data_IF_103992135858
#
_entry.id   IF_103992135858
#
_cell.length_a   1.000
_cell.length_b   1.000
_cell.length_c   1.000
_cell.angle_alpha   90.00
_cell.angle_beta   90.00
_cell.angle_gamma   90.00
#
_symmetry.space_group_name_H-M   'P 1'
#
loop_
_entity.id
_entity.type
_entity.pdbx_description
1 polymer ?
#
# COMPACT_ATOMS: atom_id res chain seq x y z
N UNK A 1 0.87 -38.61 79.10
CA UNK A 1 0.63 -36.90 78.85
C UNK A 1 1.16 -36.59 77.41
N UNK A 2 0.90 -36.59 76.54
CA UNK A 2 1.55 -36.46 74.87
C UNK A 2 1.52 -34.95 74.88
N UNK A 3 2.97 -34.74 74.35
CA UNK A 3 4.05 -34.07 73.68
C UNK A 3 3.67 -33.40 72.73
N UNK A 4 2.56 -32.69 72.71
CA UNK A 4 2.27 -31.34 71.29
C UNK A 4 3.35 -30.77 70.92
N UNK A 5 3.92 -31.60 69.58
CA UNK A 5 4.85 -31.07 68.86
C UNK A 5 4.53 -29.96 68.28
N UNK A 6 4.90 -29.00 68.22
CA UNK A 6 4.53 -27.33 67.58
C UNK A 6 5.46 -27.34 66.73
N UNK A 7 5.00 -26.97 65.23
CA UNK A 7 5.69 -26.79 64.13
C UNK A 7 6.29 -25.20 64.19
N UNK A 8 7.21 -25.57 63.45
CA UNK A 8 7.62 -23.48 63.32
C UNK A 8 7.04 -23.27 61.81
N UNK A 9 6.36 -22.03 62.05
CA UNK A 9 5.65 -21.60 61.08
C UNK A 9 6.45 -20.80 60.80
N UNK A 10 6.91 -21.34 59.30
CA UNK A 10 7.86 -20.47 57.93
C UNK A 10 7.77 -19.12 57.87
N UNK A 11 8.08 -18.11 57.94
CA UNK A 11 8.20 -16.81 57.83
C UNK A 11 8.17 -16.48 56.33
N UNK A 12 7.37 -16.33 55.65
CA UNK A 12 7.41 -15.97 53.90
C UNK A 12 7.99 -14.71 53.93
N UNK A 13 8.85 -14.40 53.08
CA UNK A 13 9.27 -13.22 52.78
C UNK A 13 8.98 -12.60 51.84
N UNK A 14 7.83 -11.38 52.61
CA UNK A 14 6.91 -10.71 51.75
C UNK A 14 7.37 -9.90 50.30
N UNK A 15 8.49 -9.56 50.57
CA UNK A 15 9.00 -8.67 50.12
C UNK A 15 9.80 -9.12 48.37
N UNK A 16 10.13 -10.56 48.84
CA UNK A 16 10.33 -11.02 47.71
C UNK A 16 9.01 -11.33 46.69
N UNK A 17 8.15 -11.34 46.96
CA UNK A 17 6.91 -12.16 46.73
C UNK A 17 6.48 -10.51 45.95
N UNK A 18 6.48 -9.66 46.59
CA UNK A 18 6.17 -8.69 45.95
C UNK A 18 7.03 -7.80 44.49
N UNK A 19 7.96 -8.17 45.19
CA UNK A 19 8.99 -7.81 43.79
C UNK A 19 8.50 -8.94 42.59
N UNK A 20 8.45 -10.42 42.89
CA UNK A 20 8.24 -11.07 41.98
C UNK A 20 6.65 -10.75 41.05
N UNK A 21 6.17 -10.39 41.56
CA UNK A 21 4.94 -9.59 41.65
C UNK A 21 4.62 -8.68 40.15
N UNK A 22 5.72 -7.79 40.81
CA UNK A 22 5.89 -6.45 40.04
C UNK A 22 6.62 -6.48 38.92
N UNK A 23 7.96 -7.82 39.18
CA UNK A 23 8.00 -8.24 37.60
C UNK A 23 8.16 -8.84 36.45
N UNK A 24 7.20 -9.72 36.95
CA UNK A 24 5.25 -10.69 36.41
C UNK A 24 4.92 -9.20 35.69
N UNK A 25 4.26 -8.32 36.51
CA UNK A 25 3.23 -7.46 35.95
C UNK A 25 4.35 -6.57 34.61
N UNK A 26 5.33 -6.07 35.23
CA UNK A 26 6.37 -5.34 33.80
C UNK A 26 6.31 -6.37 32.86
N UNK A 27 6.46 -7.55 32.89
CA UNK A 27 6.79 -8.60 31.99
C UNK A 27 5.39 -8.24 30.89
N UNK A 28 4.23 -8.03 31.60
CA UNK A 28 3.10 -8.84 30.73
C UNK A 28 2.71 -6.98 29.89
N UNK A 29 3.03 -6.07 30.57
CA UNK A 29 3.11 -4.81 30.16
C UNK A 29 3.49 -4.57 28.68
N UNK A 30 5.22 -4.63 28.73
CA UNK A 30 6.07 -4.88 27.92
C UNK A 30 5.38 -5.93 26.76
N UNK A 31 4.98 -7.13 27.22
CA UNK A 31 4.36 -7.86 25.97
C UNK A 31 2.95 -7.18 25.20
N UNK A 32 2.57 -6.91 26.25
CA UNK A 32 1.02 -6.58 25.89
C UNK A 32 1.64 -5.03 24.71
N UNK A 33 2.66 -4.36 25.11
CA UNK A 33 3.37 -3.25 24.23
C UNK A 33 3.57 -3.57 22.96
N UNK A 34 4.63 -5.05 23.01
CA UNK A 34 4.98 -5.20 21.76
C UNK A 34 4.10 -5.68 20.69
N UNK A 35 2.89 -6.65 21.31
CA UNK A 35 2.00 -6.74 20.14
C UNK A 35 1.46 -5.82 20.05
N UNK A 36 0.91 -5.21 20.55
CA UNK A 36 0.19 -3.61 20.15
C UNK A 36 1.15 -3.04 19.20
N UNK A 37 1.94 -2.62 19.46
CA UNK A 37 3.42 -2.18 18.64
C UNK A 37 2.68 -3.29 16.86
N UNK A 38 2.92 -4.61 17.09
CA UNK A 38 3.56 -5.23 15.82
C UNK A 38 2.04 -5.08 15.11
N UNK A 39 0.91 -4.79 15.57
CA UNK A 39 -0.18 -4.90 14.82
C UNK A 39 -0.77 -3.59 14.63
N UNK A 40 -0.40 -2.61 14.95
CA UNK A 40 0.25 -1.29 13.98
C UNK A 40 1.01 -0.97 13.10
N UNK A 41 2.25 -1.81 13.09
CA UNK A 41 3.05 -1.57 12.23
C UNK A 41 2.43 -2.43 10.70
N UNK A 42 1.84 -3.83 10.91
CA UNK A 42 1.77 -4.39 9.64
C UNK A 42 0.20 -3.58 9.05
N UNK A 43 -0.51 -2.88 10.26
CA UNK A 43 -1.23 -2.02 9.38
C UNK A 43 -0.94 -1.09 8.37
N UNK A 44 0.83 -0.18 8.92
CA UNK A 44 1.05 1.13 8.37
C UNK A 44 1.98 0.22 7.30
N UNK A 45 2.42 -0.71 7.23
CA UNK A 45 2.54 -1.89 6.17
C UNK A 45 2.15 -2.12 4.72
N UNK A 46 0.83 -2.82 5.29
CA UNK A 46 -0.46 -3.02 4.22
C UNK A 46 -0.40 -1.25 3.74
N UNK A 47 -0.76 -0.14 4.84
CA UNK A 47 -0.88 0.65 3.49
C UNK A 47 -0.02 1.46 2.86
N UNK A 48 1.41 0.88 2.95
CA UNK A 48 2.40 1.61 2.27
C UNK A 48 2.21 0.73 0.93
N UNK A 49 2.23 -0.08 1.01
CA UNK A 49 2.09 -1.50 0.05
C UNK A 49 1.53 -0.88 -1.12
N UNK A 50 0.06 -1.01 -0.52
CA UNK A 50 -1.18 -0.33 -1.36
C UNK A 50 -0.76 0.96 -1.94
N UNK A 51 -0.46 1.87 -1.21
CA UNK A 51 0.37 2.97 -1.87
C UNK A 51 1.01 2.89 -3.07
N UNK A 52 2.24 2.17 -2.44
CA UNK A 52 2.89 1.74 -3.44
C UNK A 52 2.87 1.39 -4.64
N UNK A 53 1.89 0.31 -5.12
CA UNK A 53 1.33 -0.33 -6.06
C UNK A 53 0.36 0.69 -6.52
N UNK A 54 -0.39 1.72 -6.24
CA UNK A 54 -0.87 3.02 -6.82
C UNK A 54 -0.53 3.72 -7.57
N UNK A 55 0.44 4.14 -6.50
CA UNK A 55 1.95 5.05 -7.54
C UNK A 55 2.18 4.31 -8.68
N UNK A 56 2.73 3.24 -8.13
CA UNK A 56 3.16 2.36 -9.57
C UNK A 56 2.28 2.13 -11.11
N UNK A 57 0.97 2.17 -10.74
CA UNK A 57 -0.09 2.16 -11.47
C UNK A 57 0.07 3.96 -12.27
N UNK A 58 -0.59 4.79 -11.53
CA UNK A 58 0.03 5.89 -12.37
C UNK A 58 0.95 6.24 -12.75
N UNK A 59 2.84 5.75 -12.74
CA UNK A 59 3.54 6.13 -13.42
C UNK A 59 3.22 4.90 -14.80
N UNK A 60 3.04 3.65 -14.48
CA UNK A 60 2.84 3.07 -15.99
C UNK A 60 1.84 3.88 -17.07
N UNK A 61 0.80 4.60 -16.15
CA UNK A 61 -0.14 5.31 -17.07
C UNK A 61 0.06 6.51 -17.79
N UNK A 62 0.50 7.30 -17.28
CA UNK A 62 1.89 8.73 -17.11
C UNK A 62 2.79 8.18 -18.34
N UNK A 63 3.20 7.18 -18.10
CA UNK A 63 4.53 6.68 -19.03
C UNK A 63 4.04 6.16 -20.49
N UNK A 64 2.73 5.61 -20.22
CA UNK A 64 2.17 5.19 -21.60
C UNK A 64 1.97 6.45 -22.48
N UNK A 65 0.64 7.32 -21.75
CA UNK A 65 0.32 8.54 -22.18
C UNK A 65 1.21 9.44 -22.73
N UNK A 66 2.71 9.20 -22.15
CA UNK A 66 3.93 10.33 -22.71
C UNK A 66 4.63 9.20 -23.89
N UNK A 67 4.33 7.91 -23.79
CA UNK A 67 4.67 7.40 -25.06
C UNK A 67 3.99 7.81 -26.59
N UNK A 68 2.28 8.01 -26.28
CA UNK A 68 1.77 8.17 -27.02
C UNK A 68 1.71 9.74 -27.60
N UNK A 69 1.87 10.55 -27.03
CA UNK A 69 2.46 12.07 -27.18
C UNK A 69 3.45 12.25 -27.66
N UNK A 70 4.32 11.62 -27.48
CA UNK A 70 6.03 11.61 -28.59
C UNK A 70 5.70 10.93 -29.58
N UNK A 71 4.97 9.90 -30.16
CA UNK A 71 4.55 9.10 -31.09
C UNK A 71 3.72 10.40 -32.40
N UNK A 72 3.08 11.03 -31.28
CA UNK A 72 1.98 12.00 -32.10
C UNK A 72 3.07 13.21 -32.45
N UNK A 73 3.79 13.56 -31.30
CA UNK A 73 5.04 14.64 -31.72
C UNK A 73 5.62 14.09 -33.08
N UNK A 74 6.56 13.30 -33.48
CA UNK A 74 6.26 12.88 -34.38
C UNK A 74 6.15 13.06 -35.82
N UNK A 75 4.64 12.56 -35.74
CA UNK A 75 3.93 12.39 -36.93
C UNK A 75 3.22 13.83 -37.30
N UNK A 76 2.68 14.56 -35.72
CA UNK A 76 1.93 15.81 -36.30
C UNK A 76 2.83 16.89 -37.69
N UNK A 77 2.01 17.23 -38.12
CA UNK A 77 2.62 17.86 -39.67
C UNK A 77 2.95 17.36 -40.96
N UNK A 78 3.00 15.93 -40.58
CA UNK A 78 3.56 15.05 -41.87
C UNK A 78 1.99 15.49 -42.93
N UNK A 79 2.46 15.02 -44.06
CA UNK A 79 1.33 15.25 -45.14
C UNK A 79 0.39 13.87 -44.67
N UNK A 80 0.65 12.90 -44.24
CA UNK A 80 0.10 11.58 -43.89
C UNK A 80 -0.83 12.18 -42.81
N UNK A 81 -0.34 12.37 -41.52
CA UNK A 81 -1.34 12.90 -40.44
C UNK A 81 -2.74 14.31 -40.92
N UNK A 82 -1.59 15.24 -42.25
CA UNK A 82 -2.70 16.38 -42.29
C UNK A 82 -4.11 16.03 -43.43
N UNK A 83 -4.03 14.74 -44.16
CA UNK A 83 -4.60 14.27 -45.14
C UNK A 83 -5.50 13.23 -44.15
N UNK A 84 -5.24 12.69 -43.11
CA UNK A 84 -6.17 11.91 -42.19
C UNK A 84 -6.80 12.61 -41.33
N UNK A 85 -6.58 14.08 -40.53
CA UNK A 85 -7.47 14.99 -40.19
C UNK A 85 -8.34 15.24 -41.19
N UNK A 86 -7.72 15.92 -42.58
CA UNK A 86 -8.75 16.20 -43.31
C UNK A 86 -10.04 15.21 -43.64
N UNK A 87 -9.49 13.92 -43.90
CA UNK A 87 -10.77 13.26 -43.83
C UNK A 87 -11.07 12.93 -43.31
N UNK A 88 -10.95 12.64 -41.49
CA UNK A 88 -11.77 12.49 -40.52
C UNK A 88 -12.98 13.42 -40.29
N UNK A 89 -11.82 15.04 -39.88
CA UNK A 89 -12.90 16.36 -39.68
C UNK A 89 -13.56 17.13 -40.51
N UNK A 90 -12.38 16.74 -41.48
CA UNK A 90 -13.07 17.67 -42.95
C UNK A 90 -14.28 17.02 -43.71
N UNK A 91 -13.87 15.83 -43.95
CA UNK A 91 -14.43 15.26 -45.22
C UNK A 91 -13.70 15.08 -46.34
N UNK A 92 -12.75 15.87 -46.46
CA UNK A 92 -11.69 16.34 -47.78
C UNK A 92 -11.46 14.86 -48.47
N UNK A 93 -11.19 14.67 -49.43
CA UNK A 93 -10.28 13.58 -50.41
C UNK A 93 -9.28 14.20 -51.32
N UNK A 94 -8.87 13.82 -51.77
CA UNK A 94 -7.87 13.99 -53.15
C UNK A 94 -8.44 14.40 -53.68
N UNK A 95 -7.74 15.08 -55.03
CA UNK A 95 -8.58 15.19 -56.05
C UNK A 95 -8.83 13.89 -56.77
N UNK A 96 -9.84 13.98 -57.28
CA UNK A 96 -10.03 12.70 -58.40
C UNK A 96 -10.68 11.63 -57.29
N UNK A 97 -10.77 11.66 -56.07
CA UNK A 97 -11.40 10.57 -55.40
C UNK A 97 -12.90 11.00 -55.00
N UNK A 98 -13.75 10.39 -54.99
CA UNK A 98 -15.54 10.06 -54.80
C UNK A 98 -16.12 9.45 -53.40
N UNK A 99 -16.07 10.28 -52.53
CA UNK A 99 -16.38 9.51 -51.19
C UNK A 99 -17.97 8.81 -51.54
N UNK A 100 -18.35 7.34 -51.50
CA UNK A 100 -19.62 6.64 -51.28
C UNK A 100 -20.18 6.62 -49.73
N UNK A 101 -21.29 7.08 -49.81
CA UNK A 101 -22.46 7.17 -48.59
C UNK A 101 -23.53 5.84 -49.03
N UNK A 102 -23.15 5.08 -48.15
CA UNK A 102 -24.19 3.79 -48.42
C UNK A 102 -25.56 4.46 -47.54
N UNK A 103 -26.73 4.34 -48.26
CA UNK A 103 -28.11 4.31 -47.67
C UNK A 103 -28.91 3.33 -47.50
#
# INVERSE_FOLDING_TARGET
MEAVRRQPYRSVNHSKILFRILIGMLLVVVLASAIAIYFEQEKQLARIEARREALAGKLQEAAAELSEMRELQQIVGSDAYIERVAREQLGMVRPGEVVFTDR
#
